data_IF_322321151202
#
_entry.id   IF_322321151202
#
_cell.length_a   1.000
_cell.length_b   1.000
_cell.length_c   1.000
_cell.angle_alpha   90.00
_cell.angle_beta   90.00
_cell.angle_gamma   90.00
#
_symmetry.space_group_name_H-M   'P 1'
#
loop_
_entity.id
_entity.type
_entity.pdbx_description
1 polymer ?
#
# COMPACT_ATOMS: atom_id res chain seq x y z
N UNK A 1 -7.12 -3.89 26.52
CA UNK A 1 -7.51 -3.78 25.66
C UNK A 1 -6.56 -3.73 24.26
N UNK A 2 -6.47 -5.11 23.39
CA UNK A 2 -5.66 -5.20 22.59
C UNK A 2 -6.33 -4.02 21.06
N UNK A 3 -5.41 -3.38 20.83
CA UNK A 3 -6.22 -1.97 19.82
C UNK A 3 -6.15 -2.84 18.47
N UNK A 4 -7.34 -2.74 17.25
CA UNK A 4 -7.24 -3.50 16.88
C UNK A 4 -6.18 -3.27 15.67
N UNK A 5 -5.30 -2.28 15.53
CA UNK A 5 -4.33 -2.46 14.61
C UNK A 5 -3.44 -3.77 14.80
N UNK A 6 -2.89 -3.76 16.66
CA UNK A 6 -2.25 -4.90 17.04
C UNK A 6 -2.65 -6.35 16.62
N UNK A 7 -3.75 -6.33 17.04
CA UNK A 7 -4.64 -7.93 16.61
C UNK A 7 -4.24 -8.28 15.02
N UNK A 8 -5.23 -7.49 14.20
CA UNK A 8 -4.59 -7.16 12.48
C UNK A 8 -2.97 -7.83 12.25
N UNK A 9 -2.41 -6.98 12.81
CA UNK A 9 -0.61 -7.15 12.41
C UNK A 9 -0.44 -8.58 12.47
N UNK A 10 -0.69 -9.37 13.83
CA UNK A 10 -0.45 -10.24 14.74
C UNK A 10 -0.61 -11.44 13.50
N UNK A 11 -1.82 -11.44 13.26
CA UNK A 11 -2.56 -12.07 12.56
C UNK A 11 -2.06 -12.87 11.15
N UNK A 12 -1.96 -11.27 10.68
CA UNK A 12 -1.43 -11.56 9.38
C UNK A 12 0.10 -11.28 8.95
N UNK A 13 0.73 -12.08 10.47
CA UNK A 13 2.66 -11.61 10.19
C UNK A 13 3.19 -10.28 10.00
N UNK A 14 2.60 -9.40 10.15
CA UNK A 14 3.32 -7.74 10.13
C UNK A 14 3.60 -7.46 11.48
N UNK A 15 4.73 -6.48 11.42
CA UNK A 15 4.71 -6.16 13.09
C UNK A 15 3.82 -5.07 13.68
N UNK A 16 3.13 -4.09 12.71
CA UNK A 16 2.62 -3.46 12.80
C UNK A 16 1.27 -3.20 11.50
N UNK A 17 0.21 -3.15 12.00
CA UNK A 17 -1.32 -2.31 11.24
C UNK A 17 -1.70 -1.23 11.75
N UNK A 18 -2.50 -0.63 10.64
CA UNK A 18 -3.55 0.89 10.94
C UNK A 18 -4.27 0.67 10.17
N UNK A 19 -5.92 0.76 9.96
CA UNK A 19 -6.71 1.30 9.34
C UNK A 19 -7.06 2.54 8.55
N UNK A 20 -7.13 2.72 7.72
CA UNK A 20 -7.96 3.65 6.71
C UNK A 20 -9.56 3.50 5.97
N UNK A 21 -9.80 4.90 5.64
CA UNK A 21 -10.71 4.92 4.66
C UNK A 21 -10.69 3.91 3.23
N UNK A 22 -10.23 3.42 2.60
CA UNK A 22 -9.30 3.06 1.72
C UNK A 22 -8.11 2.75 1.24
N UNK A 23 -7.69 1.99 0.37
CA UNK A 23 -6.22 1.41 -0.29
C UNK A 23 -5.52 2.73 -0.76
N UNK A 24 -6.55 4.12 -1.47
CA UNK A 24 -5.72 5.09 -1.95
C UNK A 24 -5.02 5.63 -0.58
N UNK A 25 -6.21 6.07 0.10
CA UNK A 25 -6.02 6.47 1.09
C UNK A 25 -4.73 6.00 2.07
N UNK A 26 -4.35 5.22 1.95
CA UNK A 26 -3.10 4.24 2.67
C UNK A 26 -1.93 4.73 1.49
N UNK A 27 -2.49 4.77 0.41
CA UNK A 27 -0.93 5.06 -0.37
C UNK A 27 -0.42 6.50 -0.37
N UNK A 28 -1.36 7.55 -0.03
CA UNK A 28 -1.09 8.73 0.36
C UNK A 28 -0.54 9.28 1.64
N UNK A 29 -1.17 8.23 2.41
CA UNK A 29 -0.49 8.12 4.40
C UNK A 29 0.58 7.75 4.07
N UNK A 30 0.83 6.52 3.62
CA UNK A 30 1.70 6.01 3.33
C UNK A 30 3.29 6.65 2.63
N UNK A 31 2.98 7.33 1.10
CA UNK A 31 3.75 8.55 0.71
C UNK A 31 4.10 10.24 1.87
N UNK A 32 3.23 10.27 2.69
CA UNK A 32 3.03 11.70 3.18
C UNK A 32 4.24 11.18 4.43
N UNK A 33 3.97 10.11 5.04
CA UNK A 33 4.55 9.28 6.33
C UNK A 33 5.82 9.27 6.06
N UNK A 34 6.34 8.92 4.64
CA UNK A 34 7.82 8.36 4.52
C UNK A 34 8.70 9.32 4.66
N UNK A 35 8.00 10.70 3.72
CA UNK A 35 8.77 11.63 3.58
C UNK A 35 9.12 12.95 4.57
N UNK A 36 7.85 13.21 5.77
CA UNK A 36 7.81 13.70 6.67
C UNK A 36 8.13 13.00 8.07
N UNK A 37 8.01 11.51 8.20
CA UNK A 37 8.46 11.00 9.39
C UNK A 37 8.16 11.41 10.15
N UNK A 38 8.60 12.07 11.50
CA UNK A 38 8.46 12.03 13.18
C UNK A 38 8.45 13.73 12.81
N UNK A 39 8.37 14.49 11.46
CA UNK A 39 8.41 15.54 11.45
C UNK A 39 6.90 16.53 12.01
N UNK A 40 7.14 16.83 13.07
CA UNK A 40 4.75 17.28 13.10
C UNK A 40 4.96 18.87 12.23
N UNK A 41 5.59 19.52 11.95
CA UNK A 41 5.60 21.25 11.34
C UNK A 41 5.42 20.70 9.67
N UNK A 42 6.24 19.80 9.36
CA UNK A 42 6.00 19.27 8.38
C UNK A 42 5.07 18.68 7.94
N UNK A 43 4.38 17.60 8.92
CA UNK A 43 3.05 16.58 8.83
C UNK A 43 2.04 17.88 8.71
N UNK A 44 1.54 18.83 9.18
CA UNK A 44 0.84 20.40 9.91
C UNK A 44 1.05 21.10 8.45
N UNK A 45 2.21 21.33 7.47
CA UNK A 45 2.30 22.02 6.65
C UNK A 45 2.54 20.91 5.55
N UNK A 46 1.83 20.06 4.89
CA UNK A 46 2.36 19.09 4.15
C UNK A 46 1.72 19.84 2.57
N UNK A 47 0.75 20.40 3.05
CA UNK A 47 -0.14 21.47 1.22
C UNK A 47 0.90 22.63 1.43
N UNK A 48 1.53 23.08 1.93
CA UNK A 48 1.88 25.02 2.37
C UNK A 48 3.00 25.18 1.57
N UNK A 49 3.84 24.56 1.93
CA UNK A 49 5.86 24.45 1.19
C UNK A 49 6.29 23.62 0.59
N UNK A 50 6.91 23.69 -0.13
CA UNK A 50 7.98 22.87 -1.15
C UNK A 50 8.30 21.74 0.33
N UNK A 51 8.49 20.88 -0.08
CA UNK A 51 9.67 19.85 0.77
C UNK A 51 10.41 19.98 1.04
N UNK A 52 11.16 20.16 1.84
CA UNK A 52 12.78 20.32 2.17
C UNK A 52 13.39 19.20 2.26
N UNK A 53 12.55 18.19 2.17
CA UNK A 53 13.11 16.36 2.45
C UNK A 53 12.81 15.95 1.50
N UNK A 54 13.59 14.31 1.49
CA UNK A 54 13.35 13.86 0.51
C UNK A 54 11.83 13.40 0.30
N UNK A 55 11.52 13.80 -0.90
CA UNK A 55 9.68 13.15 -0.99
C UNK A 55 9.50 12.62 -2.74
N UNK A 56 10.43 12.22 -3.34
CA UNK A 56 10.08 11.51 -4.24
C UNK A 56 9.76 10.38 -4.63
N UNK A 57 8.84 9.48 -4.76
CA UNK A 57 8.50 8.43 -5.46
C UNK A 57 8.75 8.04 -6.32
N UNK A 58 9.96 6.97 -6.30
CA UNK A 58 10.07 6.20 -7.56
C UNK A 58 9.21 5.04 -7.58
N UNK A 59 8.47 4.60 -8.71
CA UNK A 59 7.53 3.55 -9.07
C UNK A 59 7.67 3.14 -10.70
N UNK A 60 7.78 1.81 -11.18
CA UNK A 60 7.92 1.24 -12.20
C UNK A 60 7.04 1.94 -13.40
N UNK A 61 7.32 2.06 -14.27
CA UNK A 61 6.30 3.18 -15.41
C UNK A 61 5.28 2.42 -15.53
N UNK A 62 4.75 0.80 -15.91
CA UNK A 62 4.02 -0.25 -16.17
C UNK A 62 3.08 0.27 -14.93
N UNK A 63 3.57 0.94 -13.58
CA UNK A 63 2.82 0.83 -12.50
C UNK A 63 1.66 1.92 -12.24
N UNK A 64 2.01 3.25 -12.78
CA UNK A 64 2.02 4.26 -13.06
C UNK A 64 0.40 4.29 -14.00
N UNK A 65 -0.68 3.83 -12.99
CA UNK A 65 -1.81 3.21 -13.60
C UNK A 65 -3.23 3.91 -13.65
N UNK A 66 -4.04 3.95 -13.98
CA UNK A 66 -5.79 4.69 -13.43
C UNK A 66 -6.17 3.44 -13.29
N UNK A 67 -6.83 3.48 -12.09
CA UNK A 67 -7.89 2.90 -11.75
C UNK A 67 -9.13 2.98 -10.94
N UNK A 68 -9.24 3.86 -11.54
CA UNK A 68 -10.99 5.16 -10.94
C UNK A 68 -10.24 6.54 -10.91
N UNK A 69 -9.05 6.63 -10.27
CA UNK A 69 -7.82 7.48 -10.26
C UNK A 69 -6.81 7.45 -10.74
N UNK A 70 -5.66 8.37 -10.92
CA UNK A 70 -4.55 8.06 -11.06
C UNK A 70 -3.55 7.74 -9.97
N UNK A 71 -2.28 6.69 -9.65
CA UNK A 71 -1.79 6.37 -9.00
C UNK A 71 -0.72 7.88 -8.84
N UNK A 72 -0.42 8.88 -9.59
CA UNK A 72 0.20 10.19 -9.32
C UNK A 72 -0.65 10.68 -8.38
N UNK A 73 -1.78 10.90 -8.70
CA UNK A 73 -2.47 11.84 -7.69
C UNK A 73 -3.05 11.12 -6.03
N UNK A 74 -2.58 10.19 -5.91
CA UNK A 74 -2.55 9.47 -4.64
C UNK A 74 -0.68 9.99 -3.94
N UNK A 75 -0.11 9.81 -4.91
CA UNK A 75 1.60 10.58 -4.33
C UNK A 75 1.29 11.98 -4.21
N UNK A 76 0.76 12.22 -5.28
CA UNK A 76 1.03 13.94 -5.20
C UNK A 76 0.24 14.27 -3.84
N UNK A 77 -1.24 13.75 -3.57
CA UNK A 77 -1.97 14.16 -2.24
C UNK A 77 -1.16 13.98 -0.54
N UNK A 78 0.13 12.57 -0.66
CA UNK A 78 0.73 12.48 0.12
C UNK A 78 1.90 13.66 0.06
N UNK A 79 1.85 14.57 -0.79
CA UNK A 79 3.07 15.48 -1.00
C UNK A 79 4.00 15.19 -1.81
N UNK A 80 3.95 14.06 -2.54
CA UNK A 80 5.10 13.25 -2.91
C UNK A 80 4.95 13.61 -4.21
N UNK A 81 6.07 13.58 -4.92
CA UNK A 81 6.40 13.45 -6.39
C UNK A 81 6.37 12.23 -7.02
N UNK A 82 5.99 12.09 -7.93
CA UNK A 82 6.00 10.51 -8.54
C UNK A 82 7.19 10.80 -9.42
N UNK A 83 8.21 9.87 -9.40
CA UNK A 83 9.00 9.55 -10.96
C UNK A 83 9.01 8.57 -11.30
N UNK A 84 8.92 8.37 -12.49
CA UNK A 84 8.87 6.80 -13.31
C UNK A 84 10.13 6.24 -13.65
N UNK A 85 10.39 4.77 -13.47
CA UNK A 85 11.49 4.09 -14.02
C UNK A 85 11.35 3.12 -14.88
N UNK A 86 12.51 2.84 -15.37
CA UNK A 86 12.23 2.08 -16.87
C UNK A 86 10.89 2.29 -17.93
N UNK A 87 10.67 1.56 -18.56
CA UNK A 87 8.95 1.78 -19.71
C UNK A 87 8.00 1.34 -19.21
N UNK A 88 7.54 1.15 -19.91
CA UNK A 88 5.83 1.12 -19.74
C UNK A 88 5.33 -0.86 -19.69
N UNK A 89 6.58 -1.14 -20.20
CA UNK A 89 6.31 -2.89 -20.29
C UNK A 89 7.07 -3.28 -19.92
N UNK A 90 8.05 -2.75 -19.58
CA UNK A 90 9.60 -3.06 -19.19
C UNK A 90 10.17 -2.49 -17.27
N UNK A 91 10.80 -2.95 -16.16
CA UNK A 91 11.45 -2.33 -15.61
C UNK A 91 12.53 -2.92 -14.76
N UNK A 92 13.96 -3.15 -14.90
CA UNK A 92 14.59 -4.09 -14.30
C UNK A 92 14.95 -3.44 -12.93
N UNK A 93 15.40 -4.51 -11.94
CA UNK A 93 16.62 -4.19 -11.03
C UNK A 93 17.16 -2.78 -10.81
N UNK A 94 18.36 -2.46 -12.25
CA UNK A 94 19.04 -1.66 -12.28
C UNK A 94 18.37 -0.36 -12.95
N UNK A 95 17.24 -0.71 -13.65
CA UNK A 95 16.48 1.03 -14.43
C UNK A 95 15.54 1.35 -12.94
N UNK A 96 15.41 0.86 -12.01
CA UNK A 96 14.37 1.25 -10.89
C UNK A 96 15.43 1.79 -9.87
N UNK A 97 16.90 0.83 -9.77
CA UNK A 97 18.40 1.88 -8.90
C UNK A 97 18.34 2.90 -9.69
N UNK A 98 18.53 3.36 -10.61
CA UNK A 98 19.20 3.95 -11.79
C UNK A 98 18.27 5.39 -11.52
N UNK A 99 16.77 4.95 -11.00
CA UNK A 99 15.70 6.18 -10.77
C UNK A 99 15.73 7.01 -9.27
N UNK A 100 16.95 6.23 -8.15
CA UNK A 100 16.95 6.70 -6.75
C UNK A 100 17.83 7.56 -6.74
N UNK A 101 17.62 8.57 -6.36
CA UNK A 101 18.18 9.90 -6.30
C UNK A 101 18.07 10.16 -4.72
N UNK A 102 19.11 11.24 -4.12
CA UNK A 102 18.87 12.03 -2.70
C UNK A 102 17.78 12.46 -2.04
N UNK A 103 17.11 12.70 -3.25
CA UNK A 103 15.58 13.37 -3.16
C UNK A 103 14.38 12.17 -2.86
N UNK A 104 14.85 10.55 -2.78
CA UNK A 104 14.16 9.46 -2.68
C UNK A 104 13.57 9.53 -1.79
N UNK A 105 12.49 9.52 -1.19
CA UNK A 105 11.75 8.73 -0.24
C UNK A 105 11.44 7.75 0.10
N UNK A 106 10.92 6.83 -1.02
CA UNK A 106 10.30 5.74 -1.27
C UNK A 106 10.36 4.88 -2.24
N UNK A 107 10.03 3.88 -2.77
CA UNK A 107 9.53 3.15 -3.47
C UNK A 107 8.48 2.83 -3.33
N UNK A 108 7.01 2.98 -4.49
CA UNK A 108 5.87 2.24 -4.66
C UNK A 108 6.10 1.40 -5.92
N UNK A 109 5.79 0.08 -5.17
CA UNK A 109 5.02 -0.98 -5.82
C UNK A 109 4.08 -1.63 -6.69
N UNK A 110 2.78 -1.43 -7.52
CA UNK A 110 1.57 -1.57 -7.47
C UNK A 110 1.53 -3.17 -8.39
N UNK A 111 0.92 -3.85 -7.17
CA UNK A 111 0.65 -5.17 -7.67
C UNK A 111 -1.34 -5.00 -8.05
N UNK A 112 -1.42 -5.44 -9.33
CA UNK A 112 -2.39 -4.68 -9.77
C UNK A 112 -2.85 -5.47 -11.34
N UNK A 113 -3.80 -6.25 -11.75
CA UNK A 113 -4.24 -6.61 -13.14
C UNK A 113 -4.29 -5.65 -13.68
N UNK A 114 -4.22 -4.05 -13.27
CA UNK A 114 -4.30 -2.72 -14.48
C UNK A 114 -2.71 -2.71 -14.84
N UNK A 115 -1.77 -2.96 -13.77
CA UNK A 115 -0.42 -3.20 -14.33
C UNK A 115 0.31 -3.99 -15.57
N UNK A 116 0.74 -3.45 -16.64
CA UNK A 116 1.59 -4.28 -17.85
C UNK A 116 2.74 -5.35 -16.25
N UNK A 117 2.43 -6.64 -16.13
CA UNK A 117 3.53 -7.06 -15.61
C UNK A 117 4.68 -8.67 -16.35
N UNK A 118 4.44 -8.23 -17.62
CA UNK A 118 5.52 -9.15 -18.53
C UNK A 118 6.57 -8.04 -18.56
N UNK A 119 8.00 -8.53 -18.37
CA UNK A 119 9.15 -8.31 -18.14
C UNK A 119 9.30 -7.19 -17.21
N UNK A 120 8.43 -7.14 -16.16
CA UNK A 120 8.74 -6.02 -14.52
C UNK A 120 9.23 -7.24 -13.82
N UNK A 121 10.14 -6.33 -13.20
CA UNK A 121 10.68 -6.78 -11.37
C UNK A 121 9.53 -7.31 -10.36
N UNK A 122 9.71 -8.28 -9.56
CA UNK A 122 9.37 -8.96 -8.58
C UNK A 122 9.14 -8.10 -7.72
N UNK A 123 8.48 -7.93 -6.34
CA UNK A 123 8.40 -7.77 -5.17
C UNK A 123 9.96 -7.96 -4.45
N UNK A 124 9.87 -9.07 -4.37
CA UNK A 124 11.17 -9.48 -4.21
C UNK A 124 12.55 -8.31 -4.60
N UNK A 125 12.53 -8.92 -5.83
CA UNK A 125 13.46 -7.61 -6.22
C UNK A 125 13.52 -6.36 -5.76
N UNK A 126 12.33 -5.61 -5.98
CA UNK A 126 12.23 -4.30 -5.39
C UNK A 126 12.49 -3.98 -4.17
N UNK A 127 12.16 -5.00 -3.26
CA UNK A 127 12.49 -5.11 -1.68
C UNK A 127 14.19 -4.86 -1.76
N UNK A 128 14.89 -5.82 -2.31
CA UNK A 128 16.14 -5.54 -2.45
C UNK A 128 16.59 -4.70 -2.95
N UNK A 129 16.04 -3.62 -4.51
CA UNK A 129 16.85 -2.43 -4.11
C UNK A 129 16.66 -1.63 -3.31
N UNK A 130 15.50 -1.69 -2.57
CA UNK A 130 14.86 -0.77 -1.57
C UNK A 130 15.86 -0.57 -0.43
N UNK A 131 16.43 -1.87 0.04
CA UNK A 131 17.22 -2.17 1.23
C UNK A 131 18.32 -1.66 0.77
N UNK A 132 19.02 -2.16 -0.49
CA UNK A 132 20.14 -1.58 -0.71
C UNK A 132 20.52 0.19 -0.68
N UNK A 133 19.42 0.89 -1.36
CA UNK A 133 19.20 2.39 -0.84
C UNK A 133 18.57 2.80 0.67
N UNK A 134 18.27 1.82 1.32
CA UNK A 134 18.17 2.41 2.64
C UNK A 134 17.00 3.42 2.78
N UNK A 135 15.43 3.20 1.72
CA UNK A 135 14.58 3.58 1.18
C UNK A 135 13.69 2.38 1.70
N UNK A 136 12.37 2.91 2.12
CA UNK A 136 10.99 1.78 2.00
C UNK A 136 10.44 1.20 1.13
N UNK A 137 10.13 0.26 0.60
CA UNK A 137 9.43 -0.25 -0.03
C UNK A 137 7.75 -0.14 0.28
N UNK A 138 6.83 0.47 -0.52
CA UNK A 138 5.75 0.58 0.32
C UNK A 138 4.85 -0.41 -1.06
N UNK A 139 4.22 -1.51 -1.19
CA UNK A 139 3.17 -2.41 -2.24
C UNK A 139 1.92 -2.15 -1.87
N UNK A 140 1.45 -1.11 -2.64
CA UNK A 140 -0.28 -1.63 -2.94
C UNK A 140 -0.13 -2.91 -3.67
N UNK A 141 -0.99 -3.73 -2.87
CA UNK A 141 -1.87 -5.04 -2.91
C UNK A 141 -3.63 -4.85 -3.25
N UNK A 142 -4.01 -3.51 -3.55
CA UNK A 142 -5.19 -3.49 -2.89
C UNK A 142 -6.52 -4.66 -3.27
N UNK A 143 -6.24 -5.40 -3.94
CA UNK A 143 -7.40 -6.08 -4.73
C UNK A 143 -6.62 -7.56 -4.46
N UNK A 144 -5.06 -7.87 -4.01
CA UNK A 144 -4.62 -9.29 -4.07
C UNK A 144 -5.43 -10.06 -2.85
N UNK A 145 -5.19 -11.51 -2.70
CA UNK A 145 -5.91 -12.21 -1.41
C UNK A 145 -5.17 -12.71 -0.33
N UNK A 146 -3.92 -12.93 -1.06
CA UNK A 146 -2.74 -13.48 0.22
C UNK A 146 -2.46 -12.07 0.55
N UNK A 147 -2.94 -11.96 1.64
CA UNK A 147 -2.41 -10.47 2.88
C UNK A 147 -1.25 -10.69 3.25
N UNK A 148 -0.24 -12.00 3.28
CA UNK A 148 0.71 -11.93 4.06
C UNK A 148 1.80 -12.19 3.30
N UNK A 149 2.42 -12.87 2.20
CA UNK A 149 3.42 -12.81 1.25
C UNK A 149 4.07 -11.58 1.06
N UNK A 150 3.23 -10.28 0.53
CA UNK A 150 4.29 -9.10 0.30
C UNK A 150 4.98 -8.69 1.29
N UNK A 151 4.53 -8.67 2.82
CA UNK A 151 5.87 -8.49 3.65
C UNK A 151 6.53 -9.41 4.04
N UNK A 152 5.73 -10.88 3.71
CA UNK A 152 7.46 -11.86 3.74
C UNK A 152 8.45 -11.83 2.44
N UNK A 153 8.08 -11.11 1.44
CA UNK A 153 8.81 -10.94 0.31
C UNK A 153 10.28 -9.78 0.89
N UNK A 154 9.87 -9.07 2.06
CA UNK A 154 10.09 -8.20 2.07
C UNK A 154 9.81 -6.68 1.87
N UNK A 155 7.89 -6.09 1.30
CA UNK A 155 8.11 -5.43 1.74
C UNK A 155 8.02 -4.14 3.20
N UNK A 156 8.35 -2.61 3.18
CA UNK A 156 7.89 -1.99 4.40
C UNK A 156 6.93 -1.79 5.13
N UNK A 157 5.96 -1.70 3.96
CA UNK A 157 4.54 -1.10 4.05
C UNK A 157 3.83 -2.19 2.64
N UNK A 158 2.58 -2.58 3.17
CA UNK A 158 1.77 -2.95 2.11
C UNK A 158 0.76 -2.97 2.40
N UNK A 159 -0.27 -2.38 0.94
CA UNK A 159 -1.78 -1.62 1.41
C UNK A 159 -2.96 -2.65 0.80
N UNK A 160 -3.59 -2.88 1.39
CA UNK A 160 -5.06 -3.60 1.32
C UNK A 160 -6.35 -2.89 0.94
N UNK A 161 -7.24 -3.07 0.35
CA UNK A 161 -8.84 -2.86 0.49
C UNK A 161 -9.62 -3.90 0.65
N UNK A 162 -10.13 -3.32 2.25
CA UNK A 162 -11.33 -3.87 2.88
C UNK A 162 -12.43 -4.73 2.26
N UNK A 163 -12.39 -3.75 0.77
CA UNK A 163 -13.97 -4.21 0.62
C UNK A 163 -13.54 -4.61 -0.70
N UNK A 164 -12.38 -5.47 -0.96
CA UNK A 164 -11.86 -5.97 -2.37
C UNK A 164 -12.17 -7.38 -1.81
N UNK A 165 -10.68 -8.29 -1.66
CA UNK A 165 -10.47 -9.69 -1.30
C UNK A 165 -10.80 -10.03 -0.33
N UNK A 166 -10.51 -9.02 0.66
CA UNK A 166 -10.95 -8.98 2.05
C UNK A 166 -12.55 -8.94 2.59
N UNK A 167 -13.53 -8.63 1.64
CA UNK A 167 -15.03 -8.76 1.46
C UNK A 167 -15.43 -7.65 2.59
N UNK A 168 -14.87 -7.36 2.99
CA UNK A 168 -15.55 -6.03 3.78
C UNK A 168 -15.96 -4.77 3.84
N UNK A 169 -16.55 -3.81 4.83
CA UNK A 169 -16.56 -2.50 4.31
C UNK A 169 -15.51 -1.87 3.31
N UNK A 170 -16.18 -0.77 2.97
CA UNK A 170 -14.94 0.34 2.14
C UNK A 170 -14.35 0.67 2.94
N UNK A 171 -12.92 0.44 3.63
CA UNK A 171 -11.88 0.70 4.62
C UNK A 171 -10.65 0.20 3.59
N UNK A 172 -9.50 0.51 4.10
CA UNK A 172 -8.17 0.55 3.43
C UNK A 172 -7.29 -0.41 5.23
N UNK A 173 -6.73 -1.03 5.01
CA UNK A 173 -5.72 -2.10 5.57
C UNK A 173 -4.12 -1.64 5.29
N UNK A 174 -3.21 -0.72 6.28
CA UNK A 174 -1.74 -0.82 6.10
C UNK A 174 -1.34 -1.87 7.17
N UNK A 175 -0.40 -2.86 6.55
CA UNK A 175 0.45 -3.50 7.43
C UNK A 175 2.04 -3.12 6.94
N UNK A 176 2.86 -3.54 8.06
CA UNK A 176 4.32 -3.64 7.67
C UNK A 176 5.17 -2.99 9.01
N UNK A 177 6.14 -2.95 8.88
CA UNK A 177 7.30 -2.89 9.79
C UNK A 177 6.44 -1.32 10.95
N UNK A 178 6.89 -1.66 12.11
CA UNK A 178 6.56 -0.86 13.48
C UNK A 178 6.40 0.62 12.62
N UNK A 179 7.53 1.02 12.56
CA UNK A 179 8.59 2.80 11.92
C UNK A 179 7.51 3.21 11.02
N UNK A 180 7.61 2.38 10.25
CA UNK A 180 6.38 2.91 8.59
C UNK A 180 5.29 3.15 8.98
N UNK A 181 4.59 2.17 9.89
CA UNK A 181 3.13 1.99 10.47
C UNK A 181 2.58 2.72 11.36
N UNK A 182 4.15 3.40 12.28
CA UNK A 182 4.13 4.30 12.74
C UNK A 182 3.82 5.86 12.27
N UNK A 183 4.39 6.10 10.88
CA UNK A 183 4.70 7.29 10.25
C UNK A 183 3.07 7.44 9.72
N UNK A 184 2.73 6.51 9.02
CA UNK A 184 1.13 6.22 8.63
C UNK A 184 0.33 6.85 9.79
N UNK A 185 0.47 6.20 10.89
CA UNK A 185 -0.77 6.33 11.98
C UNK A 185 -0.40 8.25 12.03
N UNK A 186 0.71 8.33 12.75
CA UNK A 186 0.67 10.12 12.09
C UNK A 186 0.12 11.13 11.39
N UNK A 187 -0.40 10.75 10.09
CA UNK A 187 -1.03 11.07 9.47
C UNK A 187 -2.56 11.75 9.57
N UNK A 188 -3.13 10.62 10.81
CA UNK A 188 -4.08 10.76 11.48
C UNK A 188 -4.18 12.72 11.87
N UNK A 189 -3.08 12.93 12.15
CA UNK A 189 -3.28 14.39 12.46
C UNK A 189 -3.16 15.21 11.57
N UNK A 190 -2.66 15.00 10.38
CA UNK A 190 -2.57 15.53 9.32
C UNK A 190 -2.88 15.17 7.90
N UNK A 191 -2.65 14.50 7.09
CA UNK A 191 -3.52 15.11 5.72
C UNK A 191 -4.53 13.49 6.14
N UNK A 192 -4.14 12.94 6.83
CA UNK A 192 -4.29 11.54 7.00
C UNK A 192 -6.43 11.48 7.82
N UNK A 193 -6.51 13.02 8.16
CA UNK A 193 -7.56 13.08 9.25
C UNK A 193 -9.08 13.22 7.99
N UNK A 194 -8.90 13.72 6.98
CA UNK A 194 -9.83 14.15 5.79
C UNK A 194 -9.63 12.07 4.87
N UNK A 195 -8.82 11.40 5.57
CA UNK A 195 -9.07 10.43 5.17
C UNK A 195 -9.27 9.24 5.85
N UNK A 196 -10.19 10.08 7.21
CA UNK A 196 -10.80 8.78 8.33
C UNK A 196 -11.49 8.17 8.15
N UNK A 197 -11.30 6.84 8.93
CA UNK A 197 -12.42 5.51 8.74
C UNK A 197 -13.10 6.07 9.90
N UNK A 198 -14.48 5.55 9.74
CA UNK A 198 -15.11 5.11 11.17
C UNK A 198 -15.21 4.06 11.99
N UNK A 199 -15.77 4.28 13.05
CA UNK A 199 -15.94 3.09 13.95
C UNK A 199 -16.49 1.65 13.48
N UNK A 200 -17.70 1.79 12.58
CA UNK A 200 -18.46 0.48 11.75
C UNK A 200 -17.08 0.01 10.85
N UNK A 201 -16.93 1.45 9.91
CA UNK A 201 -15.89 0.65 9.36
C UNK A 201 -14.75 -0.20 9.44
N UNK A 202 -13.86 0.06 10.84
CA UNK A 202 -13.34 -0.25 11.64
C UNK A 202 -13.62 -1.72 11.71
N UNK A 203 -14.67 -2.02 12.24
CA UNK A 203 -15.49 -3.12 13.48
C UNK A 203 -15.54 -4.15 12.02
N UNK A 204 -15.84 -3.20 11.24
CA UNK A 204 -16.49 -4.31 9.94
C UNK A 204 -15.36 -4.63 9.11
N UNK A 205 -14.18 -4.11 8.84
CA UNK A 205 -13.21 -4.76 8.84
C UNK A 205 -12.40 -6.16 9.69
N UNK A 206 -12.02 -5.68 10.19
CA UNK A 206 -11.87 -6.38 11.29
C UNK A 206 -12.39 -7.98 11.41
N UNK A 207 -14.02 -7.90 11.76
CA UNK A 207 -14.54 -9.11 11.27
C UNK A 207 -14.22 -9.46 10.12
N UNK A 208 -14.52 -8.90 8.77
CA UNK A 208 -13.61 -9.93 7.81
C UNK A 208 -12.50 -10.23 7.44
N UNK A 209 -11.42 -9.91 8.34
CA UNK A 209 -10.00 -10.42 8.37
C UNK A 209 -10.49 -11.59 9.45
N UNK A 210 -11.21 -11.23 10.04
CA UNK A 210 -11.41 -13.04 11.45
C UNK A 210 -12.19 -13.71 10.43
N UNK A 211 -12.86 -13.41 9.24
CA UNK A 211 -13.55 -14.58 8.19
C UNK A 211 -12.43 -14.82 7.34
N UNK A 212 -11.86 -14.30 6.64
CA UNK A 212 -10.93 -14.53 5.93
C UNK A 212 -10.10 -15.24 6.20
N UNK A 213 -9.55 -15.37 7.54
CA UNK A 213 -8.38 -15.76 8.48
C UNK A 213 -9.15 -17.80 8.91
N UNK A 214 -10.53 -17.81 8.97
CA UNK A 214 -11.29 -19.00 9.19
C UNK A 214 -11.72 -19.82 8.08
N UNK A 215 -11.90 -18.68 6.82
CA UNK A 215 -12.17 -19.63 5.54
C UNK A 215 -10.44 -20.72 4.95
N UNK A 216 -11.29 -21.63 4.62
CA UNK A 216 -10.52 -22.52 3.99
C UNK A 216 -10.18 -21.45 2.28
N UNK A 217 -8.66 -21.77 1.97
CA UNK A 217 -8.51 -20.95 0.68
C UNK A 217 -9.24 -21.42 -0.46
N UNK A 218 -10.01 -20.10 -0.81
CA UNK A 218 -10.92 -21.04 -1.74
C UNK A 218 -10.25 -20.74 -2.95
N UNK A 219 -9.93 -22.23 -3.91
CA UNK A 219 -9.38 -21.93 -5.35
C UNK A 219 -10.44 -20.87 -6.09
N UNK A 220 -9.14 -20.28 -7.09
CA UNK A 220 -10.35 -19.53 -8.08
C UNK A 220 -11.00 -20.71 -8.99
N UNK A 221 -10.97 -22.34 -8.76
CA UNK A 221 -11.90 -22.92 -9.45
C UNK A 221 -12.72 -23.04 -8.52
N UNK A 222 -12.67 -23.17 -7.34
CA UNK A 222 -13.87 -23.29 -6.43
C UNK A 222 -14.83 -21.90 -6.67
N UNK A 223 -14.33 -20.77 -7.01
CA UNK A 223 -15.28 -19.84 -6.94
C UNK A 223 -15.91 -20.07 -8.57
N UNK A 224 -15.29 -20.27 -9.53
CA UNK A 224 -15.74 -20.47 -10.78
C UNK A 224 -17.35 -21.56 -10.72
N UNK A 225 -16.89 -22.62 -10.29
CA UNK A 225 -17.49 -23.72 -9.65
C UNK A 225 -19.24 -23.26 -8.85
N UNK A 226 -18.48 -22.19 -8.06
CA UNK A 226 -19.58 -21.87 -7.57
C UNK A 226 -20.54 -20.49 -8.30
N UNK A 227 -20.36 -20.25 -9.00
CA UNK A 227 -20.48 -18.87 -10.34
C UNK A 227 -21.13 -19.17 -11.25
N UNK A 228 -20.90 -20.80 -12.01
CA UNK A 228 -21.09 -21.37 -13.23
C UNK A 228 -23.17 -21.65 -12.91
N UNK A 229 -23.31 -21.70 -12.09
CA UNK A 229 -24.75 -22.17 -12.19
C UNK A 229 -25.51 -20.84 -12.51
N UNK A 230 -25.19 -19.48 -12.11
CA UNK A 230 -25.70 -18.16 -11.79
C UNK A 230 -24.99 -17.70 -13.55
N UNK A 231 -24.30 -18.27 -14.40
CA UNK A 231 -24.00 -18.01 -15.69
C UNK A 231 -25.17 -18.66 -16.75
N UNK A 232 -25.15 -19.88 -16.33
CA UNK A 232 -25.42 -21.10 -17.73
C UNK A 232 -27.38 -20.61 -17.24
N UNK A 233 -27.69 -19.80 -16.98
CA UNK A 233 -28.88 -19.21 -16.88
C UNK A 233 -29.66 -17.56 -17.26
#
# INVERSE_FOLDING_TARGET
MNRPGGYSARVLGGESAVGGSCAAAGIAQGVAGGSVKDNGWLRDNLHAAPLSVPHDIVVPKGHNVNYGAPVGSMVALGGGRLIEAGYSNECSPEQLAAAITPTTAALLYVKSHHCVQKSHLSVEQAAVVARKHGIPLIVDAAAEEDLQCYYQMGADLVIYSGAKAIEGPTSGLVIGRSQYVEWVKRQSNGIGRAMKVGKEGILGLTQAIENYLLQSKTSGADMVAKMTPFIDN
#
